data_IF_616903807674
#
_entry.id   IF_616903807674
#
_cell.length_a   1.000
_cell.length_b   1.000
_cell.length_c   1.000
_cell.angle_alpha   90.00
_cell.angle_beta   90.00
_cell.angle_gamma   90.00
#
_symmetry.space_group_name_H-M   'P 1'
#
loop_
_entity.id
_entity.type
_entity.pdbx_description
1 polymer ?
#
# COMPACT_ATOMS: atom_id res chain seq x y z
N UNK A 1 -0.95 0.60 37.23
CA UNK A 1 -0.64 1.95 37.11
C UNK A 1 -1.57 2.03 35.51
N UNK A 2 -2.37 2.87 35.17
CA UNK A 2 -3.37 3.21 34.03
C UNK A 2 -2.54 4.43 33.11
N UNK A 3 -1.65 3.84 32.50
CA UNK A 3 -1.14 5.54 31.66
C UNK A 3 -2.24 5.82 30.39
N UNK A 4 -3.09 7.06 31.12
CA UNK A 4 -3.67 7.55 29.84
C UNK A 4 -2.41 8.69 29.22
N UNK A 5 -2.09 8.25 27.96
CA UNK A 5 -1.55 9.47 26.88
C UNK A 5 -3.09 10.22 26.40
N UNK A 6 -2.76 11.30 27.04
CA UNK A 6 -3.65 12.63 26.30
C UNK A 6 -2.61 13.05 25.38
N UNK A 7 -2.98 12.69 24.22
CA UNK A 7 -2.95 13.45 23.30
C UNK A 7 -3.09 14.92 22.78
N UNK A 8 -2.30 16.01 22.90
CA UNK A 8 -2.85 17.93 23.26
C UNK A 8 -3.54 17.95 21.76
N UNK A 9 -5.15 18.09 21.25
CA UNK A 9 -5.52 18.34 20.53
C UNK A 9 -5.38 17.57 18.99
N UNK A 10 -5.71 16.88 18.95
CA UNK A 10 -6.20 16.03 17.59
C UNK A 10 -7.65 16.97 17.11
N UNK A 11 -7.73 17.76 16.21
CA UNK A 11 -9.05 17.89 15.27
C UNK A 11 -10.18 16.83 15.64
N UNK A 12 -10.99 17.25 16.27
CA UNK A 12 -11.99 16.03 15.71
C UNK A 12 -11.96 15.50 13.94
N UNK A 13 -11.63 14.31 13.95
CA UNK A 13 -11.39 13.34 12.93
C UNK A 13 -12.62 13.23 12.46
N UNK A 14 -13.11 13.65 10.95
CA UNK A 14 -14.74 13.30 10.95
C UNK A 14 -14.99 12.07 11.49
N UNK A 15 -16.02 11.80 11.92
CA UNK A 15 -16.86 10.46 12.11
C UNK A 15 -16.05 9.12 11.25
N UNK A 16 -15.14 8.74 12.31
CA UNK A 16 -14.32 7.29 11.30
C UNK A 16 -15.44 6.16 10.41
N UNK A 17 -15.96 6.37 9.21
CA UNK A 17 -16.41 5.11 9.01
C UNK A 17 -15.70 3.96 9.73
N UNK A 18 -16.08 3.27 10.40
CA UNK A 18 -15.76 2.12 11.05
C UNK A 18 -14.07 1.20 10.30
N UNK A 19 -13.01 1.76 10.94
CA UNK A 19 -11.43 1.09 10.34
C UNK A 19 -11.55 0.36 9.94
N UNK A 20 -12.56 -0.97 10.19
CA UNK A 20 -12.44 -1.85 9.84
C UNK A 20 -12.68 -2.51 7.92
N UNK A 21 -14.13 -1.61 7.37
CA UNK A 21 -14.34 -1.86 6.50
C UNK A 21 -14.18 -1.15 4.73
N UNK A 22 -12.56 -1.15 5.03
CA UNK A 22 -12.41 -0.48 3.92
C UNK A 22 -12.62 -1.53 2.33
N UNK A 23 -12.32 -1.10 1.61
CA UNK A 23 -12.87 -2.06 0.44
C UNK A 23 -11.43 -3.28 0.00
N UNK A 24 -10.17 -2.77 0.19
CA UNK A 24 -9.40 -3.34 0.55
C UNK A 24 -8.86 -4.39 1.35
N UNK A 25 -9.29 -3.81 2.76
CA UNK A 25 -9.76 -5.11 3.99
C UNK A 25 -10.82 -6.16 3.52
N UNK A 26 -11.65 -5.64 3.16
CA UNK A 26 -13.00 -6.43 2.74
C UNK A 26 -11.89 -7.60 1.89
N UNK A 27 -11.85 -7.01 0.35
CA UNK A 27 -11.20 -8.13 -0.14
C UNK A 27 -10.04 -8.92 -0.11
N UNK A 28 -9.34 -8.74 0.71
CA UNK A 28 -7.79 -9.29 1.53
C UNK A 28 -8.78 -10.54 1.83
N UNK A 29 -10.07 -10.41 2.91
CA UNK A 29 -10.18 -11.42 4.15
C UNK A 29 -11.27 -12.11 3.06
N UNK A 30 -11.72 -11.99 2.41
CA UNK A 30 -12.10 -12.66 1.41
C UNK A 30 -11.30 -13.47 0.68
N UNK A 31 -9.90 -13.40 0.24
CA UNK A 31 -8.93 -14.29 0.21
C UNK A 31 -8.73 -13.54 -1.72
N UNK A 32 -9.42 -13.00 -2.19
CA UNK A 32 -9.92 -12.25 -3.50
C UNK A 32 -8.69 -10.94 -4.16
N UNK A 33 -7.50 -11.06 -3.32
CA UNK A 33 -6.93 -10.05 -3.45
C UNK A 33 -5.33 -10.13 -3.67
N UNK A 34 -5.10 -10.44 -5.31
CA UNK A 34 -3.20 -10.87 -5.89
C UNK A 34 -2.42 -10.09 -4.76
N UNK A 35 -1.46 -10.68 -4.03
CA UNK A 35 -0.68 -9.77 -3.49
C UNK A 35 0.84 -9.62 -4.24
N UNK A 36 0.89 -8.35 -4.93
CA UNK A 36 1.71 -8.11 -6.03
C UNK A 36 3.09 -7.85 -4.88
N UNK A 37 4.39 -8.20 -4.92
CA UNK A 37 4.99 -7.71 -4.26
C UNK A 37 6.53 -6.91 -5.49
N UNK A 38 6.31 -6.23 -5.31
CA UNK A 38 6.93 -4.98 -6.42
C UNK A 38 8.49 -4.89 -5.80
N UNK A 39 9.04 -5.34 -5.27
CA UNK A 39 10.39 -4.41 -4.86
C UNK A 39 10.79 -4.99 -3.77
N UNK A 40 12.58 -5.80 -3.15
CA UNK A 40 12.75 -5.80 -1.65
C UNK A 40 13.58 -4.75 -1.11
N UNK A 41 13.40 -3.87 -2.01
CA UNK A 41 14.21 -2.40 -1.38
C UNK A 41 13.11 -1.73 -0.19
N UNK A 42 13.75 -1.35 0.91
CA UNK A 42 13.04 -0.66 1.83
C UNK A 42 14.15 0.61 2.63
N UNK A 43 13.38 1.61 2.70
CA UNK A 43 13.90 2.40 3.61
C UNK A 43 14.24 2.13 5.71
N UNK A 44 13.41 1.44 5.36
CA UNK A 44 13.50 0.79 7.23
C UNK A 44 13.81 -0.55 7.54
N UNK A 45 14.54 -1.02 8.74
CA UNK A 45 14.87 -1.92 9.11
C UNK A 45 14.16 -1.76 10.48
N UNK A 46 12.65 -2.82 10.49
CA UNK A 46 11.48 -2.73 10.96
C UNK A 46 11.82 -4.00 12.00
N UNK A 47 12.03 -4.28 13.02
CA UNK A 47 12.58 -5.36 14.11
C UNK A 47 11.34 -6.46 13.97
N UNK A 48 9.92 -5.99 13.75
CA UNK A 48 8.64 -6.90 13.55
C UNK A 48 8.46 -6.91 12.06
N UNK A 49 9.52 -6.92 10.66
CA UNK A 49 9.04 -6.78 9.78
C UNK A 49 8.89 -8.31 9.29
N UNK A 50 8.11 -8.59 8.34
CA UNK A 50 7.45 -9.83 7.80
C UNK A 50 8.31 -10.13 6.56
N UNK A 51 9.24 -9.30 6.17
CA UNK A 51 10.16 -9.90 4.81
C UNK A 51 11.03 -10.68 5.80
N UNK A 52 11.54 -12.13 4.90
CA UNK A 52 12.35 -13.06 5.17
C UNK A 52 13.92 -12.39 4.16
N UNK A 53 14.63 -12.54 4.73
CA UNK A 53 15.98 -12.64 5.14
C UNK A 53 16.56 -12.31 2.97
N UNK A 54 15.97 -13.42 2.40
CA UNK A 54 15.99 -13.93 1.34
C UNK A 54 15.16 -12.83 0.18
N UNK A 55 14.53 -11.74 0.48
CA UNK A 55 13.41 -11.28 0.41
C UNK A 55 13.60 -9.38 0.17
N UNK A 56 14.96 -9.10 1.43
CA UNK A 56 15.02 -7.84 1.94
C UNK A 56 16.34 -7.57 0.55
N UNK A 57 16.40 -6.01 0.50
CA UNK A 57 17.03 -5.70 0.02
C UNK A 57 17.47 -5.93 -1.50
N UNK A 58 16.89 -6.64 -2.17
CA UNK A 58 16.73 -7.59 -3.15
C UNK A 58 15.47 -7.18 -4.43
N UNK A 59 15.72 -6.70 -5.51
CA UNK A 59 15.08 -6.09 -6.55
C UNK A 59 14.77 -7.42 -7.11
N UNK A 60 13.69 -7.86 -7.28
CA UNK A 60 12.48 -8.36 -8.25
C UNK A 60 10.77 -8.48 -7.37
N UNK A 61 10.60 -9.22 -8.12
CA UNK A 61 8.62 -9.13 -8.18
C UNK A 61 8.23 -10.57 -7.68
N UNK A 62 7.19 -10.50 -6.96
CA UNK A 62 6.56 -11.31 -6.98
C UNK A 62 4.83 -11.30 -6.97
N UNK A 63 4.37 -12.53 -7.79
CA UNK A 63 2.82 -12.43 -7.74
C UNK A 63 2.55 -13.55 -6.88
N UNK A 64 1.68 -13.60 -5.79
CA UNK A 64 1.65 -14.53 -4.91
C UNK A 64 2.85 -14.54 -4.32
N UNK A 65 3.04 -16.33 -4.07
CA UNK A 65 4.28 -16.88 -3.97
C UNK A 65 5.15 -16.98 -5.26
N UNK A 66 4.40 -17.01 -6.51
CA UNK A 66 5.52 -16.99 -8.06
C UNK A 66 6.17 -16.07 -7.96
N UNK A 67 7.45 -16.59 -8.55
CA UNK A 67 8.30 -15.13 -8.52
C UNK A 67 8.64 -14.72 -10.15
N UNK A 68 8.11 -13.54 -10.04
CA UNK A 68 8.15 -12.77 -11.36
C UNK A 68 9.56 -11.87 -12.19
N UNK A 69 9.85 -12.06 -13.43
CA UNK A 69 10.78 -11.13 -13.43
C UNK A 69 10.39 -9.56 -13.51
N UNK A 70 10.84 -8.76 -13.40
CA UNK A 70 10.66 -7.23 -13.26
C UNK A 70 10.08 -7.28 -14.61
N UNK A 71 9.39 -6.32 -14.58
CA UNK A 71 8.18 -6.00 -16.27
C UNK A 71 7.32 -6.98 -16.72
N UNK A 72 7.64 -8.37 -16.51
CA UNK A 72 6.77 -9.40 -16.87
C UNK A 72 5.20 -9.13 -16.13
N UNK A 73 4.62 -8.12 -16.59
CA UNK A 73 3.35 -8.49 -16.34
C UNK A 73 2.03 -9.02 -16.73
N UNK A 74 2.25 -9.89 -17.86
CA UNK A 74 1.65 -11.21 -18.36
C UNK A 74 1.69 -12.11 -17.56
N UNK A 75 2.96 -12.23 -16.37
CA UNK A 75 2.65 -13.57 -15.47
C UNK A 75 1.83 -13.02 -13.93
N UNK A 76 1.90 -11.31 -14.25
CA UNK A 76 0.92 -10.80 -12.90
C UNK A 76 0.19 -10.94 -13.30
N UNK A 77 -0.95 -11.04 -14.67
CA UNK A 77 -1.72 -11.20 -15.08
C UNK A 77 -2.12 -12.39 -15.42
N UNK A 78 -1.49 -13.68 -15.34
CA UNK A 78 -2.11 -15.02 -15.53
C UNK A 78 -2.24 -15.25 -14.43
N UNK A 79 -1.35 -14.59 -13.12
CA UNK A 79 -1.76 -15.09 -11.38
C UNK A 79 -2.86 -14.75 -10.92
N UNK A 80 -2.81 -13.63 -11.57
CA UNK A 80 -4.60 -13.02 -11.22
C UNK A 80 -6.01 -13.39 -11.30
N UNK A 81 -5.62 -13.51 -12.75
CA UNK A 81 -6.68 -14.60 -13.52
C UNK A 81 -6.77 -16.19 -12.97
N UNK A 82 -5.93 -16.67 -12.70
CA UNK A 82 -6.03 -18.31 -12.04
C UNK A 82 -6.39 -18.04 -10.40
N UNK A 83 -6.54 -17.01 -9.74
CA UNK A 83 -7.45 -16.78 -8.43
C UNK A 83 -8.29 -16.12 -8.66
N UNK A 84 -8.69 -15.55 -9.79
CA UNK A 84 -10.24 -15.04 -9.53
C UNK A 84 -10.14 -13.52 -9.18
N UNK A 85 -9.03 -13.13 -9.20
CA UNK A 85 -8.58 -11.67 -8.21
C UNK A 85 -9.58 -10.31 -8.61
N UNK A 86 -10.10 -9.95 -7.60
CA UNK A 86 -10.73 -8.75 -7.54
C UNK A 86 -10.44 -7.57 -7.52
N UNK A 87 -8.81 -7.59 -6.79
CA UNK A 87 -7.61 -6.42 -6.92
C UNK A 87 -6.52 -7.14 -7.03
N UNK A 88 -5.53 -5.79 -6.79
CA UNK A 88 -4.33 -6.11 -5.85
C UNK A 88 -3.70 -4.97 -4.92
N UNK A 89 -3.08 -5.94 -3.72
CA UNK A 89 -2.70 -5.19 -2.89
C UNK A 89 -0.57 -5.10 -3.47
N UNK A 90 -0.65 -3.99 -3.35
CA UNK A 90 1.00 -3.57 -3.76
C UNK A 90 1.72 -3.67 -2.52
N UNK A 91 2.55 -4.56 -2.10
CA UNK A 91 4.05 -4.64 -1.02
C UNK A 91 4.88 -4.70 -1.40
N UNK A 92 6.04 -5.31 -0.31
CA UNK A 92 7.35 -5.73 -0.74
C UNK A 92 8.19 -5.06 0.44
N UNK A 93 8.96 -4.47 0.01
CA UNK A 93 10.03 -3.74 1.15
C UNK A 93 9.14 -2.14 1.44
N UNK A 94 9.41 -0.85 0.27
CA UNK A 94 8.79 -0.23 0.83
C UNK A 94 8.24 0.38 -1.10
N UNK A 95 7.00 0.10 -1.24
CA UNK A 95 6.38 0.07 -2.91
C UNK A 95 6.89 2.14 -3.46
N UNK A 96 7.25 2.88 -3.13
CA UNK A 96 7.41 3.72 -3.31
C UNK A 96 8.34 4.29 -3.77
N UNK A 97 9.94 3.13 -3.13
CA UNK A 97 10.64 3.06 -3.70
C UNK A 97 10.67 2.32 -5.22
N UNK A 98 10.17 1.94 -5.67
CA UNK A 98 9.92 1.41 -7.17
C UNK A 98 8.87 1.88 -7.59
N UNK A 99 8.41 3.24 -7.27
CA UNK A 99 7.10 4.04 -8.22
C UNK A 99 6.92 4.24 -9.22
N UNK A 100 7.84 3.77 -10.34
CA UNK A 100 7.69 4.05 -11.73
C UNK A 100 7.25 2.32 -12.07
N UNK A 101 7.41 1.52 -11.41
CA UNK A 101 6.70 0.38 -11.33
C UNK A 101 5.49 0.14 -10.55
N UNK A 102 5.42 0.71 -9.99
CA UNK A 102 3.60 0.82 -9.50
C UNK A 102 2.97 1.44 -10.05
N UNK A 103 3.27 2.50 -10.72
CA UNK A 103 2.54 3.15 -11.98
C UNK A 103 2.18 2.69 -12.75
N UNK A 104 3.39 1.96 -13.26
CA UNK A 104 3.10 1.14 -15.00
C UNK A 104 2.52 0.07 -14.62
N UNK A 105 2.58 -1.11 -12.84
CA UNK A 105 1.78 -1.88 -12.93
C UNK A 105 0.22 -1.63 -12.35
N UNK A 106 -0.40 -0.46 -11.84
CA UNK A 106 -1.74 0.45 -11.99
C UNK A 106 -1.98 0.00 -13.25
N UNK A 107 -1.52 1.06 -14.17
CA UNK A 107 -2.00 1.23 -15.53
C UNK A 107 -2.02 -0.27 -16.11
N UNK A 108 -1.60 -1.06 -16.51
CA UNK A 108 -1.63 -2.30 -16.40
C UNK A 108 -2.79 -3.35 -16.06
N UNK A 109 -2.82 -3.60 -14.93
CA UNK A 109 -3.92 -3.97 -14.51
C UNK A 109 -5.29 -3.45 -14.35
N UNK A 110 -4.99 -1.88 -14.52
CA UNK A 110 -6.37 -1.19 -14.63
C UNK A 110 -7.02 -1.62 -16.36
N UNK A 111 -5.79 -1.77 -17.27
CA UNK A 111 -6.08 -1.76 -18.68
C UNK A 111 -6.77 -2.61 -19.07
N UNK A 112 -6.14 -3.80 -17.79
CA UNK A 112 -6.75 -4.95 -18.49
C UNK A 112 -7.52 -5.78 -17.49
N UNK A 113 -8.18 -5.29 -16.73
CA UNK A 113 -8.95 -5.88 -15.52
C UNK A 113 -10.48 -4.65 -15.10
N UNK A 114 -10.01 -4.05 -15.58
CA UNK A 114 -11.19 -2.12 -15.40
C UNK A 114 -11.10 -1.98 -14.64
N UNK A 115 -11.97 -0.23 -14.10
CA UNK A 115 -11.76 0.59 -13.06
C UNK A 115 -12.40 -0.75 -11.51
N UNK A 116 -13.62 -1.55 -11.70
CA UNK A 116 -13.37 -2.27 -10.91
C UNK A 116 -12.15 -3.31 -9.88
N UNK A 117 -11.39 -3.18 -11.00
CA UNK A 117 -10.13 -4.07 -10.09
C UNK A 117 -9.60 -3.18 -8.98
N UNK A 118 -9.81 -3.88 -7.71
CA UNK A 118 -9.61 -2.46 -6.28
C UNK A 118 -7.78 -2.75 -6.55
N UNK A 119 -7.16 -1.44 -6.30
CA UNK A 119 -5.53 -1.45 -6.25
C UNK A 119 -5.32 -0.96 -5.06
N UNK A 120 -4.59 -1.45 -4.23
CA UNK A 120 -3.83 -1.00 -3.16
C UNK A 120 -2.56 -0.63 -2.63
N UNK A 121 -1.88 -0.12 -1.66
CA UNK A 121 -0.63 -0.02 -1.64
C UNK A 121 -0.46 0.55 -0.43
N UNK A 122 0.57 -0.09 0.23
CA UNK A 122 0.96 0.00 1.53
C UNK A 122 2.80 0.90 1.24
N UNK A 123 2.72 1.78 2.28
CA UNK A 123 4.13 3.16 2.13
C UNK A 123 4.19 2.87 3.62
N UNK A 124 5.81 3.03 3.99
CA UNK A 124 6.32 3.83 5.31
C UNK A 124 6.76 5.11 4.56
N UNK A 125 6.77 5.68 3.22
CA UNK A 125 7.88 7.00 2.86
C UNK A 125 6.52 8.05 2.17
N UNK A 126 6.56 9.02 3.23
CA UNK A 126 6.11 10.15 2.49
C UNK A 126 6.42 10.61 1.52
N UNK A 127 5.38 11.14 0.35
CA UNK A 127 6.17 11.52 -1.27
C UNK A 127 5.49 13.13 -1.29
N UNK A 128 6.02 13.81 -2.02
CA UNK A 128 5.42 14.93 -2.08
C UNK A 128 4.19 14.97 -3.49
N UNK A 129 3.31 16.23 -3.11
CA UNK A 129 1.82 16.25 -3.08
C UNK A 129 1.69 16.16 -5.09
N UNK A 130 2.39 16.65 -5.38
CA UNK A 130 2.56 16.03 -6.92
C UNK A 130 2.62 14.17 -7.64
N UNK A 131 3.17 14.00 -6.55
CA UNK A 131 3.14 12.36 -6.67
C UNK A 131 1.69 11.60 -6.73
N UNK A 132 0.88 12.46 -5.95
CA UNK A 132 -0.74 11.55 -5.34
C UNK A 132 -1.13 11.74 -6.68
N UNK A 133 -1.91 12.86 -7.49
CA UNK A 133 -2.25 13.04 -8.66
C UNK A 133 -1.46 11.73 -9.55
N UNK A 134 -0.17 11.41 -9.55
CA UNK A 134 0.16 10.44 -10.48
C UNK A 134 0.11 9.03 -10.09
N UNK A 135 -0.16 8.86 -9.00
CA UNK A 135 -0.97 7.76 -8.41
C UNK A 135 -2.15 7.34 -9.36
N UNK A 136 -3.27 8.44 -8.98
CA UNK A 136 -4.69 7.98 -9.08
C UNK A 136 -4.88 8.33 -10.55
N UNK A 137 -3.85 9.37 -11.18
CA UNK A 137 -3.61 9.07 -12.99
C UNK A 137 -3.76 7.41 -12.96
N UNK A 138 -2.41 6.98 -12.40
CA UNK A 138 -2.56 5.15 -12.27
C UNK A 138 -3.37 4.63 -12.33
N UNK A 139 -4.61 5.11 -11.13
CA UNK A 139 -5.46 3.58 -11.17
C UNK A 139 -5.38 3.33 -9.85
N UNK A 140 -4.40 4.16 -8.56
CA UNK A 140 -4.29 3.51 -7.34
C UNK A 140 -5.53 3.97 -7.05
N UNK A 141 -6.44 3.31 -5.83
CA UNK A 141 -7.39 3.44 -5.32
C UNK A 141 -7.28 3.64 -3.71
N UNK A 142 -6.44 2.70 -3.13
CA UNK A 142 -6.41 3.17 -1.41
C UNK A 142 -5.23 3.11 -1.76
N UNK A 143 -4.39 4.02 -0.33
CA UNK A 143 -3.25 4.08 0.16
C UNK A 143 -3.02 3.96 1.80
N UNK A 144 -2.18 3.36 2.11
CA UNK A 144 -2.03 3.17 3.82
C UNK A 144 -0.73 3.58 3.80
N UNK A 145 -0.69 4.62 4.75
CA UNK A 145 0.39 5.11 5.40
C UNK A 145 1.09 4.07 6.99
N UNK A 146 1.91 3.71 6.42
CA UNK A 146 2.97 2.70 7.97
C UNK A 146 3.57 3.94 8.95
N UNK A 147 3.29 4.55 9.58
CA UNK A 147 4.27 5.61 10.79
C UNK A 147 4.79 4.64 11.38
N UNK A 148 6.21 5.16 11.16
CA UNK A 148 7.56 4.49 11.74
C UNK A 148 7.74 5.81 12.68
N UNK A 149 7.77 6.76 12.18
CA UNK A 149 8.58 7.94 12.90
C UNK A 149 7.16 8.54 13.96
N UNK A 150 7.59 9.71 14.23
CA UNK A 150 6.29 10.75 14.58
C UNK A 150 6.39 12.54 14.00
N UNK A 151 7.56 11.97 13.12
CA UNK A 151 7.35 13.27 12.13
C UNK A 151 5.89 13.34 11.46
N UNK A 152 4.81 13.38 11.82
CA UNK A 152 3.10 13.24 11.51
C UNK A 152 3.26 14.45 10.43
N UNK A 153 3.65 15.12 10.60
CA UNK A 153 3.96 16.82 9.36
C UNK A 153 4.14 16.78 7.71
N UNK A 154 5.28 15.47 7.53
CA UNK A 154 5.53 15.13 6.11
C UNK A 154 4.02 13.96 5.64
N UNK A 155 3.50 13.23 6.48
CA UNK A 155 2.63 12.56 6.24
C UNK A 155 1.25 13.01 5.94
N UNK A 156 1.12 14.29 6.80
CA UNK A 156 -0.27 15.16 6.92
C UNK A 156 -0.66 15.94 5.42
N UNK A 157 0.65 16.09 4.75
CA UNK A 157 0.91 16.65 3.38
C UNK A 157 0.63 15.77 2.28
N UNK A 158 1.19 14.46 2.21
CA UNK A 158 0.83 13.41 1.46
C UNK A 158 -0.26 13.12 1.29
N UNK A 159 -0.90 12.81 2.67
CA UNK A 159 -2.53 12.31 3.10
C UNK A 159 -3.06 12.89 2.63
N UNK A 160 -3.23 14.04 2.35
CA UNK A 160 -4.15 15.41 2.42
C UNK A 160 -4.17 15.18 0.42
N UNK A 161 -3.27 15.21 -0.66
CA UNK A 161 -2.76 15.15 -1.38
C UNK A 161 -3.86 14.12 -2.02
N UNK A 162 -3.31 12.72 -1.13
CA UNK A 162 -3.66 11.54 -1.97
C UNK A 162 -5.24 11.59 -1.63
N UNK A 163 -6.00 12.19 -0.72
CA UNK A 163 -7.44 12.03 -0.31
C UNK A 163 -7.65 13.22 -1.51
N UNK A 164 -7.29 14.14 -1.69
CA UNK A 164 -7.67 15.39 -3.01
C UNK A 164 -7.14 14.88 -4.14
N UNK A 165 -6.66 13.57 -4.76
CA UNK A 165 -6.46 13.05 -5.73
C UNK A 165 -7.62 12.01 -5.55
N UNK A 166 -8.88 11.76 -4.74
CA UNK A 166 -9.68 10.88 -5.21
C UNK A 166 -8.69 9.38 -4.15
N UNK A 167 -7.49 9.32 -4.05
CA UNK A 167 -7.26 8.07 -3.41
C UNK A 167 -7.89 7.74 -1.62
N UNK A 168 -8.51 6.68 -1.24
CA UNK A 168 -8.99 6.12 -0.43
C UNK A 168 -7.50 5.90 0.37
N UNK A 169 -7.45 7.06 1.39
CA UNK A 169 -6.10 7.16 2.68
C UNK A 169 -6.50 6.11 3.88
N UNK A 170 -5.69 5.62 4.56
CA UNK A 170 -5.57 5.39 5.70
C UNK A 170 -4.17 4.84 6.22
N UNK A 171 -4.32 4.88 7.71
CA UNK A 171 -2.67 5.21 8.70
C UNK A 171 -2.73 3.94 9.39
N UNK A 172 -1.75 3.09 8.98
CA UNK A 172 -1.50 1.51 10.25
C UNK A 172 -0.34 2.50 11.27
N UNK A 173 -0.67 1.89 12.52
CA UNK A 173 0.53 2.48 13.79
C UNK A 173 0.72 0.38 13.82
N UNK A 174 2.50 0.35 14.21
CA UNK A 174 2.76 -0.56 14.93
C UNK A 174 2.22 -0.60 16.46
N UNK A 175 2.03 -1.84 16.20
CA UNK A 175 1.28 -2.21 18.15
C UNK A 175 1.87 -3.15 18.67
N UNK A 176 3.18 -2.95 19.13
CA UNK A 176 3.78 -4.02 20.08
C UNK A 176 3.77 -3.64 21.72
N UNK A 177 3.34 -4.81 21.81
CA UNK A 177 3.30 -5.64 23.27
C UNK A 177 4.35 -4.87 23.94
N UNK A 178 4.47 -4.42 25.10
CA UNK A 178 5.02 -3.83 26.58
C UNK A 178 6.23 -4.82 26.93
#
# INVERSE_FOLDING_TARGET
>A
MTFQLRLPNIPELPEAADASDTEGCIQCQMGSKLVLFITGHCHWMCDYCPLSENRREIDFMYANERRVEIGDWGAVIEEARAMNATGAGITGGDPVMARERVLEGCRILKTEFGDGFHLHMYTSIPFRPEGADEFAEAGLDEIRFHFLDLEAEQYRQTIAACSAAGISTGVELPCEPD
#
